data_IF_582734124772
#
_entry.id   IF_582734124772
#
_cell.length_a   1.000
_cell.length_b   1.000
_cell.length_c   1.000
_cell.angle_alpha   90.00
_cell.angle_beta   90.00
_cell.angle_gamma   90.00
#
_symmetry.space_group_name_H-M   'P 1'
#
loop_
_entity.id
_entity.type
_entity.pdbx_description
1 polymer ?
#
# COMPACT_ATOMS: atom_id res chain seq x y z
N UNK A 1 -17.39 13.34 -56.88
CA UNK A 1 -17.65 12.94 -55.97
C UNK A 1 -16.77 12.65 -55.17
N UNK A 2 -16.40 13.23 -54.13
CA UNK A 2 -15.04 12.99 -52.71
C UNK A 2 -16.34 12.04 -51.67
N UNK A 3 -16.61 10.75 -52.24
CA UNK A 3 -17.33 9.98 -51.28
C UNK A 3 -16.58 9.89 -49.86
N UNK A 4 -16.74 10.66 -49.06
CA UNK A 4 -16.14 10.73 -47.17
C UNK A 4 -16.33 9.32 -47.35
N UNK A 5 -15.38 9.02 -46.70
CA UNK A 5 -15.61 7.48 -45.82
C UNK A 5 -16.37 7.40 -44.69
N UNK A 6 -17.66 7.13 -43.94
CA UNK A 6 -17.67 7.72 -42.93
C UNK A 6 -16.67 7.89 -41.81
N UNK A 7 -16.67 8.46 -40.50
CA UNK A 7 -15.46 8.19 -39.33
C UNK A 7 -15.45 6.98 -38.91
N UNK A 8 -14.43 6.50 -38.78
CA UNK A 8 -14.03 5.12 -38.16
C UNK A 8 -14.45 5.14 -36.71
N UNK A 9 -15.29 4.13 -36.59
CA UNK A 9 -16.21 3.87 -35.12
C UNK A 9 -15.45 3.34 -34.71
N UNK A 10 -14.45 3.32 -33.73
CA UNK A 10 -13.77 2.80 -32.92
C UNK A 10 -14.59 1.93 -31.84
N UNK A 11 -14.16 0.38 -31.42
CA UNK A 11 -14.75 -0.24 -30.55
C UNK A 11 -14.60 0.17 -29.28
N UNK A 12 -16.10 0.08 -28.07
CA UNK A 12 -16.05 0.30 -26.84
C UNK A 12 -15.38 -0.46 -26.15
N UNK A 13 -14.95 -0.28 -24.83
CA UNK A 13 -14.81 -1.25 -23.80
C UNK A 13 -15.73 -2.52 -23.60
N UNK A 14 -16.83 -2.42 -24.17
CA UNK A 14 -18.10 -3.14 -23.88
C UNK A 14 -18.25 -4.09 -24.58
N UNK A 15 -17.40 -3.91 -26.11
CA UNK A 15 -17.47 -4.36 -27.56
C UNK A 15 -15.99 -5.59 -27.60
N UNK A 16 -15.01 -5.14 -26.83
CA UNK A 16 -13.91 -5.97 -26.63
C UNK A 16 -13.75 -6.94 -25.82
N UNK A 17 -12.96 -8.02 -26.05
CA UNK A 17 -12.71 -9.21 -25.17
C UNK A 17 -12.38 -8.55 -23.49
N UNK A 18 -12.89 -8.78 -22.64
CA UNK A 18 -12.34 -8.63 -21.43
C UNK A 18 -12.00 -9.91 -20.29
N UNK A 19 -11.67 -10.51 -20.38
CA UNK A 19 -11.29 -11.99 -20.28
C UNK A 19 -10.20 -12.82 -21.64
N UNK A 20 -8.84 -13.16 -21.40
CA UNK A 20 -8.46 -14.05 -21.88
C UNK A 20 -8.96 -15.69 -21.91
N UNK A 21 -9.72 -16.11 -21.54
CA UNK A 21 -10.73 -17.10 -21.01
C UNK A 21 -9.12 -18.53 -20.38
N UNK A 22 -8.17 -18.26 -20.41
CA UNK A 22 -6.55 -19.12 -19.81
C UNK A 22 -6.17 -19.04 -18.66
N UNK A 23 -6.47 -19.67 -18.40
CA UNK A 23 -6.37 -19.64 -16.19
C UNK A 23 -4.65 -20.56 -16.26
N UNK A 24 -3.88 -19.31 -16.10
CA UNK A 24 -2.05 -19.55 -16.23
C UNK A 24 -1.56 -19.48 -15.14
N UNK A 25 -2.64 -18.26 -14.79
CA UNK A 25 -1.40 -17.53 -13.34
C UNK A 25 -1.30 -18.41 -12.04
N UNK A 26 0.03 -18.39 -11.82
CA UNK A 26 0.06 -18.65 -10.47
C UNK A 26 -0.17 -17.68 -9.09
N UNK A 27 -0.03 -17.78 -8.13
CA UNK A 27 -0.66 -16.95 -6.56
C UNK A 27 0.30 -15.98 -6.64
N UNK A 28 1.87 -16.27 -7.02
CA UNK A 28 2.34 -14.74 -6.80
C UNK A 28 2.11 -13.67 -7.95
N UNK A 29 1.82 -14.17 -9.17
CA UNK A 29 1.41 -13.21 -10.15
C UNK A 29 -0.02 -12.72 -9.66
N UNK A 30 -0.64 -13.21 -9.31
CA UNK A 30 -2.21 -12.40 -8.42
C UNK A 30 -1.68 -11.50 -7.05
N UNK A 31 -0.34 -12.55 -5.96
CA UNK A 31 -0.80 -11.39 -4.82
C UNK A 31 0.57 -10.12 -5.18
N UNK A 32 1.68 -9.91 -5.88
CA UNK A 32 2.18 -9.28 -5.88
C UNK A 32 1.77 -7.81 -6.64
N UNK A 33 0.87 -8.02 -7.86
CA UNK A 33 0.37 -6.64 -8.42
C UNK A 33 -0.72 -6.07 -7.29
N UNK A 34 -1.08 -6.89 -7.02
CA UNK A 34 -2.49 -6.52 -5.88
C UNK A 34 -1.50 -5.75 -4.71
N UNK A 35 -1.02 -6.86 -3.72
CA UNK A 35 -0.25 -5.69 -2.60
C UNK A 35 0.46 -4.04 -3.19
N UNK A 36 0.99 -4.02 -4.58
CA UNK A 36 1.36 -3.15 -4.91
C UNK A 36 -0.11 -2.07 -4.88
N UNK A 37 -1.38 -2.51 -5.49
CA UNK A 37 -2.33 -1.78 -5.55
C UNK A 37 -3.39 -1.10 -4.38
N UNK A 38 -2.98 -2.34 -3.32
CA UNK A 38 -3.26 -2.08 -2.08
C UNK A 38 -2.60 -1.38 -1.10
N UNK A 39 -1.57 -1.00 -1.24
CA UNK A 39 -0.53 -0.09 -0.56
C UNK A 39 -0.65 1.37 -1.75
N UNK A 40 -0.83 1.71 -2.58
CA UNK A 40 -1.17 2.50 -3.71
C UNK A 40 -2.79 3.09 -3.26
N UNK A 41 -3.26 2.14 -3.14
CA UNK A 41 -4.96 2.98 -2.60
C UNK A 41 -4.91 3.42 -1.77
N UNK A 42 -4.31 3.13 -0.76
CA UNK A 42 -4.22 3.67 0.95
C UNK A 42 -3.22 5.02 0.72
N UNK A 43 -1.93 5.13 0.24
CA UNK A 43 -1.25 5.87 -0.01
C UNK A 43 -1.57 7.65 -0.63
N UNK A 44 -2.46 6.54 -1.76
CA UNK A 44 -3.27 7.76 -3.07
C UNK A 44 -4.84 7.60 -2.59
N UNK A 45 -5.23 8.27 -1.44
CA UNK A 45 -6.61 7.87 -1.41
C UNK A 45 -7.40 8.88 -1.39
N UNK A 46 -6.62 9.99 -1.29
CA UNK A 46 -7.48 11.30 -1.68
C UNK A 46 -7.45 11.76 -3.45
N UNK A 47 -6.46 10.74 -3.70
CA UNK A 47 -5.97 10.97 -5.60
C UNK A 47 -6.82 10.64 -6.46
N UNK A 48 -7.80 11.26 -6.94
CA UNK A 48 -8.34 10.49 -8.43
C UNK A 48 -7.97 10.46 -9.95
N UNK A 49 -6.63 10.75 -10.12
CA UNK A 49 -5.86 11.32 -11.55
C UNK A 49 -5.38 9.95 -11.79
N UNK A 50 -5.72 8.67 -11.39
CA UNK A 50 -4.80 7.65 -11.75
C UNK A 50 -5.63 6.17 -11.69
N UNK A 51 -5.19 4.74 -12.38
CA UNK A 51 -5.49 4.12 -12.56
C UNK A 51 -4.28 3.17 -12.09
N UNK A 52 -4.48 1.90 -11.37
CA UNK A 52 -3.89 0.79 -11.46
C UNK A 52 -4.50 -0.46 -12.17
N UNK A 53 -4.43 -1.07 -12.88
CA UNK A 53 -5.00 -2.66 -13.25
C UNK A 53 -4.15 -3.80 -13.03
N UNK A 54 -5.14 -4.44 -12.56
CA UNK A 54 -3.93 -5.78 -12.68
C UNK A 54 -4.95 -7.05 -13.23
N UNK A 55 -3.78 -7.99 -13.94
CA UNK A 55 -4.69 -8.51 -14.80
C UNK A 55 -5.90 -8.19 -16.15
N UNK A 56 -5.21 -6.93 -16.64
CA UNK A 56 -6.49 -5.93 -17.29
C UNK A 56 -5.90 -6.20 -18.70
N UNK A 57 -6.38 -6.39 -19.57
CA UNK A 57 -6.00 -6.06 -21.52
C UNK A 57 -6.52 -4.59 -21.06
N UNK A 58 -5.01 -4.38 -21.98
CA UNK A 58 -4.48 -2.58 -22.72
C UNK A 58 -5.17 -3.05 -24.10
N UNK A 59 -6.07 -1.80 -24.57
CA UNK A 59 -6.11 -1.48 -26.29
C UNK A 59 -5.52 -0.78 -26.66
N UNK A 60 -5.15 -0.84 -27.91
CA UNK A 60 -4.33 0.17 -28.31
C UNK A 60 -4.28 -0.29 -30.12
N UNK A 61 -4.29 0.72 -30.53
CA UNK A 61 -4.11 0.80 -32.39
C UNK A 61 -2.72 0.83 -32.91
N UNK A 62 -2.58 0.51 -33.76
CA UNK A 62 -1.07 0.81 -34.80
C UNK A 62 -2.11 1.04 -36.09
N UNK A 63 -1.62 2.31 -36.51
CA UNK A 63 -2.13 2.60 -37.93
C UNK A 63 -3.09 2.63 -38.20
N UNK A 64 -4.29 2.79 -37.22
CA UNK A 64 -5.69 2.73 -37.54
C UNK A 64 -6.49 1.06 -37.58
N UNK A 65 -5.06 0.06 -37.13
CA UNK A 65 -5.26 -1.32 -36.85
C UNK A 65 -5.46 -1.73 -35.42
N UNK A 66 -6.83 -2.49 -34.78
CA UNK A 66 -6.66 -2.73 -33.84
C UNK A 66 -5.61 -3.60 -33.55
N UNK A 67 -4.38 -3.29 -32.43
CA UNK A 67 -3.35 -5.10 -32.10
C UNK A 67 -4.28 -5.75 -31.08
N UNK A 68 -3.39 -6.54 -30.79
CA UNK A 68 -3.73 -7.77 -29.74
C UNK A 68 -3.11 -6.82 -28.40
N UNK A 69 -4.57 -7.36 -27.42
CA UNK A 69 -4.07 -6.62 -26.28
C UNK A 69 -2.69 -6.90 -25.54
N UNK A 70 -2.30 -6.31 -24.85
CA UNK A 70 -1.41 -6.18 -23.38
C UNK A 70 -1.92 -6.72 -22.48
N UNK A 71 -1.31 -7.92 -21.81
CA UNK A 71 -2.28 -8.43 -20.76
C UNK A 71 -0.98 -7.87 -19.49
N UNK A 72 -0.34 -7.05 -18.76
CA UNK A 72 0.47 -7.34 -17.86
C UNK A 72 -0.32 -7.46 -16.53
N UNK A 73 0.72 -8.52 -15.95
CA UNK A 73 0.37 -8.48 -14.49
C UNK A 73 -0.12 -7.69 -13.53
N UNK A 74 0.47 -6.41 -13.94
CA UNK A 74 0.00 -4.94 -13.18
C UNK A 74 0.25 -3.72 -14.53
N UNK A 75 -0.17 -2.86 -13.81
CA UNK A 75 -0.01 -1.53 -14.69
C UNK A 75 -0.38 -0.06 -14.13
N UNK A 76 -0.10 0.76 -14.24
CA UNK A 76 -0.64 2.12 -13.45
C UNK A 76 -0.35 3.10 -14.70
N UNK A 77 -1.45 3.83 -14.64
CA UNK A 77 -1.63 5.02 -15.46
C UNK A 77 -2.06 6.78 -14.53
N UNK A 78 -1.50 7.54 -14.70
CA UNK A 78 -1.55 8.67 -14.22
C UNK A 78 -2.52 9.69 -15.36
N UNK A 79 -3.28 10.78 -14.76
CA UNK A 79 -3.98 11.37 -15.42
C UNK A 79 -5.39 11.36 -16.15
N UNK A 80 -5.94 9.99 -15.93
CA UNK A 80 -6.93 9.21 -15.89
C UNK A 80 -7.86 8.90 -14.95
N UNK A 81 -9.26 8.88 -15.09
CA UNK A 81 -10.38 9.35 -14.13
C UNK A 81 -9.85 7.87 -13.15
N UNK A 82 -9.51 8.08 -12.03
CA UNK A 82 -9.68 6.38 -10.98
C UNK A 82 -10.87 5.86 -11.10
N UNK A 83 -12.08 6.59 -11.16
CA UNK A 83 -13.79 5.41 -10.97
C UNK A 83 -14.30 6.44 -12.45
N UNK A 84 -13.80 5.61 -13.90
CA UNK A 84 -15.00 5.95 -14.57
C UNK A 84 -16.00 5.22 -14.78
N UNK A 85 -16.70 4.69 -14.19
CA UNK A 85 -18.19 3.81 -14.01
C UNK A 85 -18.31 3.67 -12.91
N UNK A 86 -19.50 3.09 -12.53
CA UNK A 86 -20.14 2.65 -11.29
C UNK A 86 -20.01 1.00 -11.45
N UNK A 87 -20.01 0.08 -12.59
CA UNK A 87 -19.58 -0.80 -13.11
C UNK A 87 -17.52 -0.83 -13.00
N UNK A 88 -16.87 -0.17 -13.20
CA UNK A 88 -15.42 0.13 -13.12
C UNK A 88 -14.76 -0.12 -14.84
N UNK A 89 -13.52 -0.37 -14.87
CA UNK A 89 -13.23 -0.84 -16.34
C UNK A 89 -13.47 -1.92 -16.60
N UNK A 90 -14.42 -2.35 -17.38
CA UNK A 90 -13.89 -4.08 -18.08
C UNK A 90 -11.99 -4.29 -19.13
N UNK A 91 -11.87 -3.21 -19.46
CA UNK A 91 -10.69 -3.01 -20.33
C UNK A 91 -9.83 -1.38 -19.92
N UNK A 92 -8.58 -1.55 -20.52
CA UNK A 92 -7.93 -0.02 -20.50
C UNK A 92 -7.57 -0.21 -21.89
N UNK A 93 -8.90 1.03 -22.44
CA UNK A 93 -8.71 1.42 -24.19
C UNK A 93 -8.18 2.71 -24.17
N UNK A 94 -7.30 2.61 -24.89
CA UNK A 94 -6.36 3.52 -25.06
C UNK A 94 -6.97 5.41 -25.37
N UNK A 95 -8.18 4.62 -26.88
CA UNK A 95 -8.82 5.62 -27.08
C UNK A 95 -10.16 6.15 -26.09
N UNK A 96 -10.51 5.34 -25.45
CA UNK A 96 -11.44 5.94 -24.17
C UNK A 96 -10.65 6.44 -23.28
N UNK A 97 -9.34 6.41 -22.89
CA UNK A 97 -8.72 7.04 -22.13
C UNK A 97 -7.59 8.22 -22.55
N UNK A 98 -8.52 9.11 -23.34
CA UNK A 98 -7.58 10.39 -24.19
C UNK A 98 -6.39 9.77 -24.79
N UNK A 99 -5.72 8.82 -25.44
CA UNK A 99 -4.39 8.18 -25.88
C UNK A 99 -3.84 8.08 -24.49
N UNK A 100 -3.87 8.22 -23.32
CA UNK A 100 -3.22 7.95 -22.18
C UNK A 100 -2.67 6.75 -21.93
N UNK A 101 -1.56 6.50 -21.91
CA UNK A 101 -0.50 4.95 -21.91
C UNK A 101 -0.09 4.94 -20.36
N UNK A 102 -0.36 4.06 -20.22
CA UNK A 102 0.34 3.50 -18.77
C UNK A 102 1.36 3.87 -18.59
N UNK A 103 2.66 4.71 -17.40
CA UNK A 103 3.16 5.18 -17.00
C UNK A 103 4.38 4.15 -16.84
N UNK A 104 3.94 3.21 -16.00
CA UNK A 104 4.33 1.68 -15.63
C UNK A 104 3.96 0.45 -16.33
N UNK A 105 4.57 -0.20 -16.71
CA UNK A 105 4.05 -1.61 -16.61
C UNK A 105 4.90 -2.88 -15.82
N UNK A 106 3.77 -3.84 -15.48
CA UNK A 106 4.96 -4.74 -14.22
C UNK A 106 4.66 -6.69 -14.69
N UNK A 107 5.67 -6.99 -14.99
CA UNK A 107 5.71 -8.53 -15.23
C UNK A 107 6.24 -9.37 -14.30
N UNK A 108 5.40 -10.63 -13.95
CA UNK A 108 6.06 -11.15 -12.79
C UNK A 108 6.57 -12.58 -13.39
N UNK A 109 7.70 -12.92 -13.58
CA UNK A 109 8.28 -14.17 -14.07
C UNK A 109 7.77 -15.40 -12.89
N UNK A 110 7.22 -16.42 -13.53
CA UNK A 110 6.69 -17.67 -13.00
C UNK A 110 7.07 -18.92 -13.36
N UNK A 111 7.25 -19.15 -14.50
CA UNK A 111 8.11 -20.23 -15.25
C UNK A 111 9.00 -20.34 -16.60
N UNK A 112 9.04 -19.61 -17.67
CA UNK A 112 10.15 -19.68 -18.63
C UNK A 112 10.12 -17.65 -18.68
N UNK A 113 11.34 -17.66 -18.82
CA UNK A 113 11.76 -16.61 -19.40
C UNK A 113 12.06 -16.95 -21.25
N UNK A 114 10.94 -16.66 -22.12
CA UNK A 114 11.11 -17.15 -23.57
C UNK A 114 11.11 -15.12 -24.55
N UNK A 115 11.31 -15.98 -25.36
CA UNK A 115 11.05 -14.19 -26.60
C UNK A 115 9.86 -13.74 -26.54
N UNK A 116 8.70 -14.47 -25.69
CA UNK A 116 7.38 -13.28 -25.54
C UNK A 116 7.98 -12.13 -24.71
N UNK A 117 8.61 -12.03 -23.83
CA UNK A 117 9.25 -11.02 -23.19
C UNK A 117 9.60 -10.13 -23.92
N UNK A 118 10.61 -10.20 -25.06
CA UNK A 118 11.35 -9.40 -25.89
C UNK A 118 10.42 -8.92 -26.67
N UNK A 119 9.32 -9.25 -27.22
CA UNK A 119 8.57 -8.82 -28.15
C UNK A 119 7.56 -7.92 -27.35
N UNK A 120 6.82 -8.38 -25.98
CA UNK A 120 5.83 -7.55 -24.86
C UNK A 120 6.86 -5.95 -24.69
N UNK A 121 8.07 -6.00 -24.58
CA UNK A 121 8.97 -4.90 -24.54
C UNK A 121 9.13 -4.22 -25.14
N UNK A 122 8.85 -4.38 -26.38
CA UNK A 122 8.85 -3.63 -27.55
C UNK A 122 7.95 -2.85 -28.05
N UNK A 123 6.34 -3.97 -27.51
CA UNK A 123 5.41 -2.76 -27.87
C UNK A 123 5.29 -2.07 -26.74
N UNK A 124 5.58 -2.50 -25.09
CA UNK A 124 5.24 -0.91 -24.50
C UNK A 124 6.43 -0.07 -24.74
N UNK A 125 7.66 -0.04 -25.32
CA UNK A 125 8.51 1.34 -25.55
C UNK A 125 7.53 1.69 -26.99
N UNK A 126 6.63 1.20 -28.20
CA UNK A 126 6.31 1.79 -29.14
C UNK A 126 4.64 2.44 -28.33
N UNK A 127 4.19 2.12 -27.55
CA UNK A 127 3.00 2.61 -26.53
C UNK A 127 3.25 3.68 -25.83
N UNK A 128 4.67 3.35 -25.52
CA UNK A 128 5.29 4.98 -24.83
C UNK A 128 5.44 4.46 -23.22
N UNK A 129 5.58 3.45 -22.83
CA UNK A 129 5.32 3.09 -20.90
C UNK A 129 6.30 3.35 -21.14
N UNK A 130 6.50 4.39 -20.08
CA UNK A 130 7.69 5.13 -19.09
C UNK A 130 8.82 3.96 -18.69
N UNK A 131 7.95 2.95 -18.03
CA UNK A 131 9.06 2.26 -17.00
C UNK A 131 8.03 0.73 -17.31
N UNK A 132 9.07 0.15 -17.60
CA UNK A 132 8.91 -1.25 -17.49
C UNK A 132 9.50 -2.06 -16.98
N UNK A 133 8.82 -2.94 -15.70
CA UNK A 133 9.55 -3.54 -14.53
C UNK A 133 9.54 -5.07 -14.69
N UNK A 134 10.40 -5.64 -14.36
CA UNK A 134 10.41 -7.32 -14.77
C UNK A 134 11.07 -7.84 -13.49
N UNK A 135 9.88 -8.44 -12.35
CA UNK A 135 10.61 -9.15 -11.02
C UNK A 135 10.52 -10.52 -11.17
N UNK A 136 11.50 -11.22 -10.97
CA UNK A 136 12.05 -13.01 -11.23
C UNK A 136 12.74 -13.38 -9.92
N UNK A 137 11.80 -13.39 -9.04
CA UNK A 137 12.53 -13.69 -8.03
C UNK A 137 13.21 -14.72 -7.54
N UNK A 138 12.57 -15.67 -8.52
CA UNK A 138 12.73 -17.28 -8.06
C UNK A 138 13.29 -18.10 -9.59
N UNK A 139 13.67 -17.34 -10.34
CA UNK A 139 14.34 -18.24 -11.59
C UNK A 139 15.68 -17.26 -12.16
N UNK A 140 15.82 -16.17 -11.71
CA UNK A 140 16.71 -15.05 -12.32
C UNK A 140 18.20 -16.07 -12.89
N UNK A 141 18.57 -16.63 -11.52
CA UNK A 141 20.00 -17.89 -11.83
C UNK A 141 19.68 -18.36 -13.62
N UNK A 142 18.27 -19.13 -13.91
CA UNK A 142 18.21 -19.95 -14.68
C UNK A 142 18.45 -18.90 -15.93
N UNK A 143 17.52 -17.76 -15.85
CA UNK A 143 17.00 -17.06 -17.33
C UNK A 143 18.55 -16.11 -17.40
N UNK A 144 19.46 -16.52 -17.11
CA UNK A 144 20.39 -15.31 -16.73
C UNK A 144 19.94 -13.85 -16.26
N UNK A 145 19.15 -13.58 -15.79
CA UNK A 145 18.89 -12.14 -15.61
C UNK A 145 18.60 -11.48 -14.07
N UNK A 146 18.13 -10.23 -13.90
CA UNK A 146 17.88 -10.01 -12.37
C UNK A 146 16.86 -10.19 -11.04
N UNK A 147 17.14 -10.52 -9.93
CA UNK A 147 15.57 -10.74 -9.56
C UNK A 147 14.38 -9.46 -9.58
N UNK A 148 15.40 -7.86 -9.83
CA UNK A 148 14.45 -6.95 -10.39
C UNK A 148 15.29 -5.71 -11.21
N UNK A 149 14.44 -6.24 -12.12
CA UNK A 149 14.66 -5.05 -13.81
C UNK A 149 13.67 -4.49 -13.54
N UNK A 150 14.01 -3.19 -13.65
CA UNK A 150 13.08 -1.20 -13.78
C UNK A 150 14.07 -1.09 -15.15
N UNK A 151 13.47 -1.06 -16.12
CA UNK A 151 13.75 -0.48 -17.65
C UNK A 151 13.14 0.95 -17.55
N UNK A 152 13.58 2.15 -18.12
CA UNK A 152 13.13 3.29 -18.23
C UNK A 152 13.64 3.78 -20.10
N UNK A 153 12.05 4.57 -20.30
CA UNK A 153 11.92 4.46 -21.91
C UNK A 153 12.60 5.95 -21.71
N UNK A 154 13.83 6.12 -22.34
CA UNK A 154 14.70 7.00 -23.02
C UNK A 154 15.00 6.96 -24.75
N UNK A 155 14.29 8.18 -25.47
CA UNK A 155 14.49 8.26 -26.79
C UNK A 155 13.99 6.89 -27.74
N UNK A 156 13.11 6.45 -27.15
CA UNK A 156 12.21 5.03 -27.92
C UNK A 156 13.06 3.67 -27.29
N UNK A 157 14.11 3.54 -26.49
CA UNK A 157 14.73 2.17 -26.46
C UNK A 157 14.74 2.22 -24.41
N UNK A 158 14.65 1.11 -24.08
CA UNK A 158 14.67 0.88 -22.94
C UNK A 158 15.75 0.74 -21.52
N UNK A 159 16.26 1.91 -21.17
CA UNK A 159 17.43 1.73 -20.81
C UNK A 159 17.35 0.92 -18.73
N UNK A 160 18.47 0.20 -18.85
CA UNK A 160 18.13 -0.83 -17.57
C UNK A 160 18.37 0.12 -16.41
N UNK A 161 17.64 0.34 -15.29
CA UNK A 161 18.19 1.27 -14.13
C UNK A 161 18.81 0.35 -13.17
N UNK A 162 19.76 0.83 -12.90
CA UNK A 162 20.58 -0.11 -11.21
C UNK A 162 20.26 0.59 -10.48
N UNK A 163 19.68 1.58 -9.51
CA UNK A 163 19.12 1.48 -8.49
C UNK A 163 18.08 0.81 -7.77
N UNK A 164 18.00 0.07 -6.50
CA UNK A 164 16.75 -0.05 -5.82
C UNK A 164 17.17 0.29 -4.48
N UNK A 165 15.92 0.93 -4.32
CA UNK A 165 14.33 1.36 -5.12
C UNK A 165 15.31 1.86 -5.79
N UNK A 166 14.49 2.30 -6.90
CA UNK A 166 14.55 3.03 -7.81
C UNK A 166 13.47 4.22 -8.01
N UNK A 167 13.58 5.53 -7.91
CA UNK A 167 12.97 6.70 -7.57
C UNK A 167 11.99 6.74 -8.80
N UNK A 168 11.17 6.78 -9.26
CA UNK A 168 10.53 7.23 -10.52
C UNK A 168 9.47 8.36 -10.45
N UNK A 169 10.31 9.77 -10.68
CA UNK A 169 9.92 10.87 -10.64
C UNK A 169 8.70 11.43 -11.28
N UNK A 170 8.13 11.06 -12.06
CA UNK A 170 6.85 11.15 -12.90
C UNK A 170 5.96 10.36 -12.63
N UNK A 171 5.84 9.14 -11.48
CA UNK A 171 5.20 8.66 -10.46
C UNK A 171 4.91 9.62 -9.02
N UNK A 172 6.24 9.92 -8.58
CA UNK A 172 6.36 10.22 -7.61
C UNK A 172 6.61 9.30 -6.49
N UNK A 173 6.47 8.06 -6.41
CA UNK A 173 7.01 7.03 -6.04
C UNK A 173 8.40 6.24 -6.31
N UNK A 174 8.86 5.42 -5.58
CA UNK A 174 10.19 4.55 -5.80
C UNK A 174 9.67 3.12 -6.09
N UNK A 175 10.34 2.67 -6.24
CA UNK A 175 10.03 0.89 -6.73
C UNK A 175 11.37 0.16 -6.40
N UNK A 176 10.97 -1.13 -5.77
CA UNK A 176 12.11 -2.01 -5.57
C UNK A 176 11.57 -2.93 -4.23
N UNK A 177 12.23 -4.10 -3.81
CA UNK A 177 12.05 -5.41 -2.91
C UNK A 177 12.29 -4.74 -1.98
N UNK A 178 11.58 -5.12 -0.68
CA UNK A 178 11.48 -4.96 1.01
C UNK A 178 11.18 -6.67 1.27
N UNK A 179 11.45 -6.98 2.50
CA UNK A 179 10.87 -7.66 2.93
C UNK A 179 9.82 -7.20 4.11
N UNK A 180 8.62 -7.76 4.03
CA UNK A 180 7.04 -7.45 4.95
C UNK A 180 6.34 -8.78 4.66
N UNK A 181 5.20 -8.44 5.31
CA UNK A 181 3.98 -8.91 5.70
C UNK A 181 3.06 -8.94 4.71
N UNK A 182 2.58 -9.71 3.74
CA UNK A 182 1.72 -9.86 3.09
C UNK A 182 0.46 -10.81 3.28
N UNK A 183 -0.85 -10.82 3.16
CA UNK A 183 -1.72 -12.20 3.45
C UNK A 183 -1.63 -13.48 4.54
N UNK A 184 -0.59 -12.71 5.39
CA UNK A 184 -0.02 -13.54 6.80
C UNK A 184 1.40 -14.31 6.11
N UNK A 185 1.96 -14.11 5.22
CA UNK A 185 2.76 -14.49 4.58
C UNK A 185 4.00 -13.20 4.86
N UNK A 186 5.26 -13.51 5.80
CA UNK A 186 6.26 -13.10 5.80
C UNK A 186 7.41 -13.49 4.43
N UNK A 187 7.75 -12.65 3.45
CA UNK A 187 8.81 -12.91 2.34
C UNK A 187 8.92 -11.47 1.91
N UNK A 188 10.20 -11.50 0.60
CA UNK A 188 10.35 -10.37 0.25
C UNK A 188 9.36 -10.16 -1.00
N UNK A 189 8.82 -9.10 -1.39
CA UNK A 189 7.57 -8.61 -1.90
C UNK A 189 8.45 -7.29 -2.80
N UNK A 190 7.50 -6.72 -4.06
CA UNK A 190 7.66 -5.67 -4.45
C UNK A 190 7.19 -4.18 -3.30
N UNK A 191 7.48 -3.51 -3.44
CA UNK A 191 6.76 -2.33 -2.42
C UNK A 191 6.93 -0.98 -3.45
N UNK A 192 6.36 -0.06 -2.81
CA UNK A 192 6.16 1.40 -3.26
C UNK A 192 7.10 1.98 -2.16
N UNK A 193 8.06 3.09 -2.41
CA UNK A 193 8.80 3.66 -1.76
C UNK A 193 8.88 4.95 -1.76
N UNK A 194 8.96 5.98 -0.83
CA UNK A 194 9.19 7.04 -0.72
C UNK A 194 10.12 7.98 -1.15
N UNK A 195 9.99 9.24 -0.97
CA UNK A 195 11.67 10.26 -1.78
C UNK A 195 12.39 9.61 -1.43
N UNK A 196 12.63 9.53 0.39
CA UNK A 196 13.36 9.32 0.94
C UNK A 196 14.31 7.98 1.21
N UNK A 197 13.44 7.05 0.31
CA UNK A 197 13.76 5.83 0.46
C UNK A 197 13.48 4.70 1.24
N UNK A 198 12.04 5.12 2.37
CA UNK A 198 11.60 4.25 2.95
C UNK A 198 10.14 3.74 2.25
N UNK A 199 10.23 2.24 2.44
CA UNK A 199 9.28 1.15 1.88
C UNK A 199 7.78 2.07 2.32
N UNK A 200 6.46 1.94 1.83
CA UNK A 200 5.45 2.06 2.26
C UNK A 200 5.03 0.82 3.32
N UNK A 201 3.95 0.46 4.37
CA UNK A 201 3.92 -1.05 4.93
C UNK A 201 2.95 -0.86 3.86
N UNK A 202 2.52 -2.36 4.62
CA UNK A 202 1.40 -2.90 4.13
C UNK A 202 -0.03 -2.10 4.97
N UNK A 203 -0.84 -2.68 4.66
CA UNK A 203 -2.18 -2.50 5.79
C UNK A 203 -2.03 -2.95 7.08
N UNK A 204 -1.44 -4.65 6.43
CA UNK A 204 -1.48 -5.71 7.61
C UNK A 204 -0.68 -5.02 8.90
N UNK A 205 0.70 -5.02 8.53
CA UNK A 205 1.97 -4.28 9.28
C UNK A 205 1.61 -2.95 10.05
N UNK A 206 0.64 -2.23 9.45
CA UNK A 206 -0.05 -0.64 9.35
C UNK A 206 -1.07 -0.80 11.13
N UNK A 207 -1.89 -1.99 10.31
CA UNK A 207 -3.09 -2.48 11.27
C UNK A 207 -2.44 -2.78 12.83
N UNK A 208 -1.45 -3.85 12.63
CA UNK A 208 -0.62 -4.66 13.80
C UNK A 208 -0.02 -3.17 14.59
N UNK A 209 0.84 -2.91 13.40
CA UNK A 209 1.59 -1.15 14.75
C UNK A 209 0.41 -0.54 15.29
N UNK A 210 -0.64 -0.52 14.81
CA UNK A 210 -1.76 0.01 15.49
C UNK A 210 -2.50 -0.47 16.70
N UNK A 211 -2.43 -1.81 16.57
CA UNK A 211 -3.07 -2.80 17.67
C UNK A 211 -1.86 -2.46 18.75
N UNK A 212 -0.58 -2.46 18.52
CA UNK A 212 0.20 -2.88 19.64
C UNK A 212 0.67 -1.25 20.41
N UNK A 213 0.88 -0.61 19.57
CA UNK A 213 0.54 0.87 20.05
C UNK A 213 -1.00 1.14 21.03
N UNK A 214 -2.22 0.34 21.10
CA UNK A 214 -3.49 0.26 21.73
C UNK A 214 -2.96 -0.41 22.82
N UNK A 215 -3.06 -1.20 22.71
CA UNK A 215 -2.29 -2.32 23.72
C UNK A 215 -1.11 -1.87 24.67
N UNK A 216 -0.52 -1.16 24.18
CA UNK A 216 0.83 -0.57 25.09
C UNK A 216 0.31 1.05 26.03
N UNK A 217 -0.72 1.99 25.19
CA UNK A 217 -1.20 2.40 25.95
C UNK A 217 -2.29 2.45 27.02
N UNK A 218 -3.18 1.09 26.83
CA UNK A 218 -3.98 0.91 27.58
C UNK A 218 -3.24 0.13 28.85
N UNK A 219 -2.15 -0.17 28.97
CA UNK A 219 -1.50 -0.96 29.56
C UNK A 219 -0.86 -0.14 30.81
N UNK A 220 -0.46 1.06 30.00
CA UNK A 220 -0.32 2.62 30.85
C UNK A 220 -0.77 3.06 31.61
N UNK A 221 -1.99 3.31 30.79
CA UNK A 221 -3.10 3.86 31.60
C UNK A 221 -3.35 2.57 32.98
N UNK A 222 -3.57 1.39 32.59
CA UNK A 222 -3.82 0.57 34.14
C UNK A 222 -3.10 0.77 34.47
N UNK A 223 -1.58 0.89 34.67
CA UNK A 223 -0.84 1.33 35.58
C UNK A 223 -0.64 2.15 36.11
N UNK A 224 -1.07 3.32 35.75
CA UNK A 224 -1.22 4.79 36.61
C UNK A 224 -2.46 4.67 37.45
N UNK A 225 -3.59 4.18 36.48
CA UNK A 225 -5.04 3.74 37.84
C UNK A 225 -4.90 3.07 38.87
N UNK A 226 -4.02 1.79 38.45
CA UNK A 226 -3.28 1.45 40.06
C UNK A 226 -2.36 1.88 40.70
N UNK A 227 -1.46 2.39 40.22
CA UNK A 227 -0.21 3.06 41.35
C UNK A 227 -1.60 4.64 42.23
N UNK A 228 -2.33 4.91 41.20
CA UNK A 228 -3.34 5.84 41.87
C UNK A 228 -4.13 5.37 42.65
N UNK A 229 -4.60 4.09 43.02
CA UNK A 229 -5.55 3.59 43.41
C UNK A 229 -4.38 3.07 44.80
N UNK A 230 -3.57 2.27 44.72
CA UNK A 230 -2.79 2.05 45.61
C UNK A 230 -2.34 3.47 46.79
N UNK A 231 -1.64 4.11 46.20
CA UNK A 231 -1.19 5.95 46.49
C UNK A 231 -2.64 6.21 47.12
N UNK A 232 -3.62 6.09 47.27
CA UNK A 232 -5.11 6.56 47.89
C UNK A 232 -5.40 5.74 49.29
N UNK A 233 -4.64 4.29 48.82
CA UNK A 233 -5.03 3.33 49.86
C UNK A 233 -4.10 3.34 50.82
N UNK A 234 -2.99 3.06 50.27
CA UNK A 234 -1.88 3.93 51.34
C UNK A 234 -2.04 5.30 52.31
N UNK A 235 -2.33 6.31 51.76
CA UNK A 235 -2.33 7.84 52.43
C UNK A 235 -3.82 7.40 53.29
N UNK A 236 -4.78 6.33 52.85
CA UNK A 236 -6.17 6.41 53.87
C UNK A 236 -5.41 5.28 55.24
N UNK A 237 -5.07 4.13 55.00
CA UNK A 237 -3.92 3.77 55.81
C UNK A 237 -3.02 4.04 56.78
N UNK A 238 -2.54 5.15 55.86
CA UNK A 238 -1.33 6.31 57.06
C UNK A 238 -2.45 6.83 57.65
N UNK A 239 -3.34 7.36 57.27
CA UNK A 239 -4.38 8.43 57.98
C UNK A 239 -4.93 7.80 59.42
N UNK A 240 -5.40 6.58 58.99
CA UNK A 240 -6.11 5.66 59.98
C UNK A 240 -5.19 5.41 61.29
N UNK A 241 -4.19 4.68 60.86
CA UNK A 241 -3.14 4.40 61.51
C UNK A 241 -2.49 5.78 62.59
N UNK A 242 -2.31 6.83 62.44
CA UNK A 242 -1.74 7.81 62.59
C UNK A 242 -2.84 8.14 64.03
N UNK A 243 -4.30 8.49 63.33
CA UNK A 243 -5.24 8.25 64.54
C UNK A 243 -5.59 7.78 65.34
N UNK A 244 -5.51 6.19 65.22
CA UNK A 244 -5.74 5.43 66.47
C UNK A 244 -3.98 5.18 67.29
N UNK A 245 -2.97 5.89 66.62
CA UNK A 245 -2.37 5.84 67.98
C UNK A 245 -2.29 7.19 68.92
N UNK A 246 -3.39 7.99 68.72
CA UNK A 246 -3.83 8.98 70.41
C UNK A 246 -2.54 9.50 69.96
N UNK A 247 -1.74 10.11 68.75
CA UNK A 247 -0.57 11.22 69.37
C UNK A 247 -1.22 12.57 69.23
N UNK A 248 -2.72 12.77 69.77
CA UNK A 248 -2.88 14.35 69.92
C UNK A 248 -3.02 14.96 68.61
N UNK A 249 -2.68 14.38 67.57
CA UNK A 249 -2.92 15.34 66.42
C UNK A 249 -4.50 15.84 65.51
N UNK A 250 -4.43 17.00 65.66
CA UNK A 250 -5.75 17.32 64.83
C UNK A 250 -5.75 17.04 63.61
N UNK A 251 -7.09 16.71 63.13
CA UNK A 251 -7.45 16.34 61.54
C UNK A 251 -6.55 17.66 60.18
N UNK A 252 -6.86 18.63 60.60
CA UNK A 252 -5.52 19.65 59.95
C UNK A 252 -4.39 19.12 59.88
N UNK A 253 -3.63 18.93 60.78
CA UNK A 253 -2.12 18.19 61.09
C UNK A 253 -2.23 16.70 60.17
N UNK A 254 -3.23 15.61 60.08
CA UNK A 254 -2.98 14.46 60.18
C UNK A 254 -3.74 14.92 58.39
N UNK A 255 -4.30 15.48 57.92
CA UNK A 255 -4.60 16.27 56.58
C UNK A 255 -3.08 16.94 55.84
N UNK A 256 -2.47 17.73 56.50
CA UNK A 256 -1.33 17.94 55.72
C UNK A 256 -0.36 16.71 55.79
N UNK A 257 0.25 16.11 56.93
CA UNK A 257 0.67 15.10 56.81
C UNK A 257 1.08 13.79 55.71
N UNK A 258 -0.38 13.77 56.05
CA UNK A 258 -1.30 12.45 54.59
C UNK A 258 -1.23 13.03 52.95
N UNK A 259 -1.08 14.79 52.88
CA UNK A 259 -1.32 15.25 51.80
C UNK A 259 -3.18 15.05 51.51
N UNK A 260 -4.11 15.13 51.91
CA UNK A 260 -5.36 14.55 52.02
C UNK A 260 -5.81 15.79 52.39
N UNK A 261 -6.95 16.15 51.77
CA UNK A 261 -7.90 17.39 52.48
C UNK A 261 -8.23 16.50 53.70
N UNK A 262 -8.58 17.99 54.65
CA UNK A 262 -9.25 18.06 55.69
C UNK A 262 -10.49 17.03 55.91
N UNK A 263 -11.61 17.52 54.78
CA UNK A 263 -13.01 16.76 54.37
C UNK A 263 -12.76 15.20 54.55
N UNK A 264 -11.78 14.90 53.21
CA UNK A 264 -11.39 13.53 53.44
C UNK A 264 -11.03 12.86 54.34
N UNK A 265 -10.52 13.42 55.07
CA UNK A 265 -10.08 12.64 56.60
C UNK A 265 -10.76 12.18 57.50
N UNK A 266 -12.03 13.40 57.91
CA UNK A 266 -13.16 13.16 58.32
C UNK A 266 -13.97 11.94 57.76
N UNK A 267 -14.52 11.84 56.82
CA UNK A 267 -15.12 10.99 56.00
C UNK A 267 -14.34 9.62 56.04
N UNK A 268 -13.00 9.61 56.22
CA UNK A 268 -12.22 8.10 56.49
C UNK A 268 -12.22 7.84 57.84
N UNK A 269 -12.37 8.90 59.08
CA UNK A 269 -12.51 8.67 60.27
C UNK A 269 -13.66 8.69 60.88
N UNK A 270 -14.92 8.86 60.34
CA UNK A 270 -16.29 8.92 60.50
C UNK A 270 -17.01 7.52 60.39
N UNK A 271 -16.13 6.55 58.86
CA UNK A 271 -16.71 5.14 58.73
C UNK A 271 -16.49 4.54 60.23
N UNK A 272 -17.58 3.74 60.11
CA UNK A 272 -16.85 2.62 61.55
C UNK A 272 -16.25 1.80 61.35
#
# INVERSE_FOLDING_TARGET
MVQSQPPLRLPTSEELPCSDETPVDNELQNLIPNLLLTILAFIWRGRQDWFFGVDMAIYYLYQEELQPALIPEGFLSIGVVRRSSERGRLSYVLWEENYIPPVLAIEIVSQNYNDEYEKTKDKYSQLGVKYYLIYNPDYWQRDQHQPFELYRLEQGEYILQTAEPYWMPEIGLGIGRSRGTYVGWEREWLFWYDQEGNAYRTLEELAERQRQGAEQYQQRVERVERAEKALQEQQQQIATKVFSLGLGLTIEQIATACNLSPTKVRAILEQP
#
